data_IF_447458936829
#
_entry.id   IF_447458936829
#
_cell.length_a   1.000
_cell.length_b   1.000
_cell.length_c   1.000
_cell.angle_alpha   90.00
_cell.angle_beta   90.00
_cell.angle_gamma   90.00
#
_symmetry.space_group_name_H-M   'P 1'
#
loop_
_entity.id
_entity.type
_entity.pdbx_description
1 polymer ?
#
# COMPACT_ATOMS: atom_id res chain seq x y z
N UNK A 1 -13.87 6.60 12.18
CA UNK A 1 -14.52 5.72 11.54
C UNK A 1 -15.64 5.61 10.59
N UNK A 2 -15.86 6.61 10.11
CA UNK A 2 -16.71 6.65 8.86
C UNK A 2 -15.26 6.69 7.87
N UNK A 3 -15.66 5.85 6.52
CA UNK A 3 -14.79 5.73 5.51
C UNK A 3 -14.90 6.68 4.54
N UNK A 4 -14.33 7.12 3.51
CA UNK A 4 -14.57 7.34 1.89
C UNK A 4 -13.42 6.88 1.28
N UNK A 5 -14.14 6.45 -0.10
CA UNK A 5 -13.66 5.44 -1.03
C UNK A 5 -13.68 5.70 -2.55
N UNK A 6 -14.11 6.74 -2.91
CA UNK A 6 -14.39 6.72 -4.28
C UNK A 6 -13.60 8.59 -4.83
N UNK A 7 -13.39 9.03 -4.42
CA UNK A 7 -12.93 10.49 -4.13
C UNK A 7 -11.90 11.14 -3.47
N UNK A 8 -10.96 11.97 -3.91
CA UNK A 8 -10.03 13.17 -3.14
C UNK A 8 -11.19 13.95 -2.57
N UNK A 9 -10.31 14.87 -0.83
CA UNK A 9 -11.30 15.53 -0.64
C UNK A 9 -10.83 16.96 -1.19
N UNK A 10 -10.49 16.85 -2.46
CA UNK A 10 -10.51 17.86 -3.67
C UNK A 10 -11.62 17.98 -4.76
N UNK A 11 -12.45 16.81 -4.11
CA UNK A 11 -13.94 16.56 -4.72
C UNK A 11 -13.27 16.15 -6.33
N UNK A 12 -12.50 15.79 -6.53
CA UNK A 12 -11.79 14.83 -7.64
C UNK A 12 -12.04 13.50 -7.43
N UNK A 13 -13.02 12.66 -8.20
CA UNK A 13 -13.84 11.68 -8.56
C UNK A 13 -12.32 10.53 -9.08
N UNK A 14 -11.98 9.51 -8.12
CA UNK A 14 -11.07 8.28 -7.93
C UNK A 14 -11.38 7.64 -8.90
N UNK A 15 -13.27 7.09 -8.30
CA UNK A 15 -13.51 5.43 -9.00
C UNK A 15 -15.27 6.20 -8.53
N UNK A 16 -15.94 4.96 -9.02
CA UNK A 16 -17.29 4.71 -8.22
C UNK A 16 -17.18 4.26 -7.10
N UNK A 17 -18.58 4.42 -6.01
CA UNK A 17 -18.72 3.66 -4.88
C UNK A 17 -18.98 2.33 -5.11
N UNK A 18 -19.25 1.63 -5.82
CA UNK A 18 -19.44 0.54 -6.82
C UNK A 18 -20.54 -0.22 -5.55
N UNK A 19 -20.64 -1.59 -5.45
CA UNK A 19 -21.68 -2.19 -4.34
C UNK A 19 -21.25 -1.77 -2.83
N UNK A 20 -20.14 -1.25 -2.67
CA UNK A 20 -19.72 -0.49 -1.79
C UNK A 20 -20.59 -0.55 0.32
N UNK A 21 -21.47 0.18 -0.23
CA UNK A 21 -23.04 0.70 0.17
C UNK A 21 -23.74 -1.01 0.64
N UNK A 22 -23.78 -1.19 -0.77
CA UNK A 22 -25.34 -2.38 -0.46
C UNK A 22 -24.30 -3.25 0.25
N UNK A 23 -23.12 -3.82 0.36
CA UNK A 23 -22.80 -5.05 0.68
C UNK A 23 -22.55 -4.52 2.75
N UNK A 24 -22.13 -3.34 2.73
CA UNK A 24 -22.32 -2.66 3.99
C UNK A 24 -23.85 -2.96 4.63
N UNK A 25 -24.52 -2.46 4.06
CA UNK A 25 -26.05 -2.24 4.47
C UNK A 25 -26.08 -4.11 4.49
N UNK A 26 -26.26 -5.09 3.76
CA UNK A 26 -26.68 -6.38 3.92
C UNK A 26 -25.92 -6.48 4.80
N UNK A 27 -24.78 -6.45 4.99
CA UNK A 27 -24.13 -6.64 6.56
C UNK A 27 -24.73 -6.57 7.66
N UNK A 28 -25.18 -5.06 8.02
CA UNK A 28 -26.15 -4.87 9.15
C UNK A 28 -27.65 -5.54 9.18
N UNK A 29 -27.71 -5.97 7.93
CA UNK A 29 -29.51 -6.59 8.01
C UNK A 29 -29.55 -8.10 7.92
N UNK A 30 -28.09 -8.90 8.16
CA UNK A 30 -28.10 -10.20 8.35
C UNK A 30 -27.53 -10.52 10.05
N UNK A 31 -28.76 -11.67 10.30
CA UNK A 31 -27.96 -11.93 11.55
C UNK A 31 -26.19 -12.35 11.56
N UNK A 32 -25.39 -12.11 12.34
CA UNK A 32 -24.41 -12.30 12.72
C UNK A 32 -23.64 -12.31 11.69
N UNK A 33 -24.06 -11.44 10.44
CA UNK A 33 -22.60 -10.84 9.48
C UNK A 33 -22.53 -9.72 9.81
N UNK A 34 -20.73 -9.32 9.42
CA UNK A 34 -19.88 -8.31 9.25
C UNK A 34 -19.03 -7.51 8.16
N UNK A 35 -19.03 -6.41 8.61
CA UNK A 35 -18.79 -5.39 7.42
C UNK A 35 -17.27 -5.34 8.19
N UNK A 36 -16.07 -5.55 7.13
CA UNK A 36 -14.55 -5.65 7.50
C UNK A 36 -14.23 -4.99 5.91
N UNK A 37 -13.54 -3.43 6.33
CA UNK A 37 -12.84 -2.59 5.51
C UNK A 37 -11.74 -2.63 5.84
N UNK A 38 -10.91 -3.30 4.78
CA UNK A 38 -9.36 -2.74 4.95
C UNK A 38 -8.42 -2.23 3.97
N UNK A 39 -8.08 -1.22 5.06
CA UNK A 39 -7.02 -0.21 4.11
C UNK A 39 -5.67 -0.47 4.87
N UNK A 40 -4.75 0.55 3.80
CA UNK A 40 -3.41 0.63 4.53
C UNK A 40 -3.21 1.84 5.72
N UNK A 41 -2.25 1.38 6.38
CA UNK A 41 -2.58 2.85 7.60
C UNK A 41 -2.08 4.01 7.25
N UNK A 42 -0.82 3.95 5.84
CA UNK A 42 -0.62 5.35 5.27
C UNK A 42 -0.89 4.79 3.82
N UNK A 43 -0.71 6.59 2.95
CA UNK A 43 -0.02 6.14 1.47
C UNK A 43 1.02 7.29 1.33
N UNK A 44 1.52 6.66 0.06
CA UNK A 44 2.58 8.11 -0.65
C UNK A 44 2.50 8.28 -2.01
N UNK A 45 2.59 9.01 -2.06
CA UNK A 45 2.67 9.73 -3.49
C UNK A 45 3.68 9.75 -4.22
N UNK A 46 4.41 9.50 -3.80
CA UNK A 46 6.09 9.84 -4.43
C UNK A 46 7.06 11.07 -3.71
N UNK A 47 6.28 11.75 -3.08
CA UNK A 47 6.80 13.04 -2.24
C UNK A 47 6.79 13.17 -0.88
N UNK A 48 5.15 12.72 -0.24
CA UNK A 48 5.41 12.52 1.17
C UNK A 48 4.10 10.83 1.46
N UNK A 49 5.35 10.50 2.26
CA UNK A 49 3.92 9.82 3.22
C UNK A 49 3.20 10.23 4.45
N UNK A 50 1.34 10.11 3.75
CA UNK A 50 0.05 10.14 4.79
C UNK A 50 -0.35 9.12 5.65
N UNK A 51 -0.99 9.75 5.79
CA UNK A 51 -1.92 8.84 6.71
C UNK A 51 -3.11 8.73 6.21
N UNK A 52 -3.73 7.05 6.50
CA UNK A 52 -5.61 6.76 5.35
C UNK A 52 -5.89 7.30 7.05
N UNK A 53 -5.79 6.90 8.34
CA UNK A 53 -6.00 7.41 9.40
C UNK A 53 -6.50 8.98 9.56
N UNK A 54 -7.21 9.42 9.24
CA UNK A 54 -7.79 10.72 9.38
C UNK A 54 -8.99 11.75 10.52
N UNK A 55 -8.39 12.64 10.73
CA UNK A 55 -9.27 13.25 11.89
C UNK A 55 -10.38 13.79 11.52
N UNK A 56 -10.28 14.36 9.94
CA UNK A 56 -11.73 14.92 8.81
C UNK A 56 -11.28 14.59 7.77
N UNK A 57 -12.42 14.14 6.78
CA UNK A 57 -12.60 14.30 5.54
C UNK A 57 -13.58 14.93 5.05
N UNK A 58 -13.46 15.42 4.11
CA UNK A 58 -14.67 16.30 3.17
C UNK A 58 -15.72 15.71 3.00
N UNK A 59 -15.82 14.33 3.09
CA UNK A 59 -16.96 13.65 3.05
C UNK A 59 -16.83 12.15 3.50
N UNK A 60 -17.85 11.64 3.24
CA UNK A 60 -17.92 9.75 3.89
C UNK A 60 -18.95 8.96 2.95
N UNK A 61 -18.23 8.03 2.52
CA UNK A 61 -19.20 6.72 1.32
C UNK A 61 -19.93 6.24 2.46
N UNK A 62 -19.15 5.50 3.55
CA UNK A 62 -20.03 4.81 4.46
C UNK A 62 -19.63 5.50 5.39
N UNK A 63 -21.10 6.20 6.21
CA UNK A 63 -21.16 6.97 7.09
C UNK A 63 -20.67 6.09 8.79
N UNK A 64 -20.69 7.20 10.11
CA UNK A 64 -20.41 6.50 11.10
C UNK A 64 -21.10 5.32 11.91
N UNK A 65 -22.33 6.00 11.20
CA UNK A 65 -23.72 4.96 12.01
C UNK A 65 -23.59 3.35 11.34
N UNK A 66 -23.06 3.11 10.02
CA UNK A 66 -22.58 1.92 9.35
C UNK A 66 -21.66 1.60 9.64
N UNK A 67 -20.60 1.79 10.26
CA UNK A 67 -19.02 1.63 10.73
C UNK A 67 -19.09 0.05 11.39
N UNK A 68 -18.05 -0.46 10.98
CA UNK A 68 -18.24 -2.10 11.78
C UNK A 68 -16.28 -2.48 11.80
N UNK A 69 -16.05 -3.32 11.25
CA UNK A 69 -14.88 -3.72 11.41
C UNK A 69 -13.34 -2.81 10.41
N UNK A 70 -12.74 -2.09 10.66
CA UNK A 70 -11.60 -1.59 10.00
C UNK A 70 -10.38 -2.31 10.44
N UNK A 71 -9.52 -2.66 9.48
CA UNK A 71 -8.21 -3.19 9.30
C UNK A 71 -7.16 -2.40 8.35
N UNK A 72 -6.04 -2.35 10.20
CA UNK A 72 -4.69 -2.12 8.86
C UNK A 72 -3.97 -3.18 8.91
N UNK A 73 -2.34 -3.11 8.27
CA UNK A 73 -1.65 -4.09 8.46
C UNK A 73 -1.00 -4.07 9.99
N UNK A 74 -1.54 -2.73 10.95
CA UNK A 74 -1.11 -3.25 12.48
C UNK A 74 -1.95 -3.44 13.09
N UNK A 75 -3.24 -4.20 12.85
CA UNK A 75 -4.35 -4.85 13.28
C UNK A 75 -5.98 -4.28 13.06
N UNK A 76 -6.78 -4.75 14.03
CA UNK A 76 -8.27 -5.02 13.55
C UNK A 76 -8.82 -3.82 14.98
N UNK A 77 -9.50 -2.65 13.89
CA UNK A 77 -10.74 -1.82 14.85
C UNK A 77 -12.18 -2.73 15.33
N UNK A 78 -11.93 -2.98 15.66
CA UNK A 78 -13.83 -3.37 15.53
C UNK A 78 -14.54 -2.19 16.57
N UNK A 79 -15.13 -1.13 15.90
CA UNK A 79 -15.68 -0.28 16.27
C UNK A 79 -17.69 0.32 16.20
N UNK A 80 -18.43 -1.12 15.94
CA UNK A 80 -19.51 -1.46 16.02
C UNK A 80 -19.71 -1.08 17.60
N UNK A 81 -21.22 -0.29 17.84
CA UNK A 81 -21.77 -0.29 19.30
C UNK A 81 -20.53 0.93 19.91
N UNK A 82 -19.78 1.05 19.56
CA UNK A 82 -18.58 1.51 20.48
C UNK A 82 -18.93 3.39 20.66
N UNK A 83 -18.62 3.87 22.07
CA UNK A 83 -19.03 5.69 22.22
C UNK A 83 -17.17 6.40 21.00
N UNK A 84 -18.21 7.48 20.80
CA UNK A 84 -17.08 8.00 20.28
C UNK A 84 -15.87 8.06 20.74
N UNK A 85 -15.36 8.21 21.95
CA UNK A 85 -14.37 7.91 22.69
C UNK A 85 -13.69 7.04 22.32
N UNK A 86 -13.90 5.45 22.26
CA UNK A 86 -13.70 4.26 22.27
C UNK A 86 -13.54 4.37 21.22
N UNK A 87 -13.95 4.71 19.55
CA UNK A 87 -14.13 4.64 18.77
C UNK A 87 -12.59 5.52 17.98
N UNK A 88 -12.36 6.45 18.58
CA UNK A 88 -10.94 7.18 18.36
C UNK A 88 -9.88 6.19 19.27
N UNK A 89 -9.81 6.02 20.48
CA UNK A 89 -9.09 4.78 20.68
C UNK A 89 -8.57 3.68 20.05
N UNK A 90 -9.88 2.98 19.75
CA UNK A 90 -9.68 1.40 18.51
C UNK A 90 -8.40 1.98 17.18
N UNK A 91 -9.21 3.54 16.29
CA UNK A 91 -8.50 4.14 15.26
C UNK A 91 -7.30 4.31 15.18
N UNK A 92 -7.01 4.97 16.58
CA UNK A 92 -5.56 5.08 17.04
C UNK A 92 -4.59 4.36 17.28
N UNK A 93 -4.82 2.49 17.63
CA UNK A 93 -4.31 1.68 17.91
C UNK A 93 -3.97 0.70 16.49
N UNK A 94 -4.51 1.27 15.41
CA UNK A 94 -4.27 0.94 13.94
C UNK A 94 -3.93 1.60 12.96
N UNK A 95 -3.63 3.14 13.58
CA UNK A 95 -2.65 4.31 13.06
C UNK A 95 -1.19 3.79 12.88
N UNK A 96 -0.51 4.13 11.81
CA UNK A 96 0.82 4.73 11.90
C UNK A 96 1.50 5.22 13.26
N UNK A 97 2.28 4.68 13.51
CA UNK A 97 2.92 5.35 14.62
C UNK A 97 3.48 7.11 14.62
N UNK A 98 4.02 7.20 13.22
CA UNK A 98 4.56 8.73 13.03
C UNK A 98 3.40 9.34 12.63
N UNK A 99 1.77 9.15 13.07
CA UNK A 99 0.48 10.18 13.05
C UNK A 99 0.07 9.94 14.39
N UNK A 100 0.19 9.26 14.84
CA UNK A 100 -0.54 8.85 16.47
C UNK A 100 -0.42 10.04 16.92
N UNK A 101 0.34 10.30 17.85
CA UNK A 101 0.90 11.63 18.34
C UNK A 101 -0.03 12.62 18.20
N UNK A 102 0.00 13.24 16.58
CA UNK A 102 -0.83 14.61 15.81
C UNK A 102 -2.33 13.87 15.84
N UNK A 103 -2.61 12.85 16.03
CA UNK A 103 -4.52 12.86 15.75
C UNK A 103 -4.92 12.46 17.31
N UNK A 104 -3.82 12.22 18.48
CA UNK A 104 -3.96 12.86 19.69
C UNK A 104 -4.24 13.98 20.26
N UNK A 105 -3.16 14.28 19.89
CA UNK A 105 -3.50 16.18 20.23
C UNK A 105 -4.74 16.77 18.96
N UNK A 106 -5.17 16.47 18.39
CA UNK A 106 -6.37 16.86 17.87
C UNK A 106 -8.01 16.37 18.09
N UNK A 107 -7.46 14.87 18.53
CA UNK A 107 -8.65 14.61 19.24
C UNK A 107 -8.84 15.16 20.98
N UNK A 108 -7.53 15.47 21.73
CA UNK A 108 -7.38 16.67 22.88
C UNK A 108 -8.11 17.38 23.03
N UNK A 109 -7.99 18.56 21.58
CA UNK A 109 -8.47 19.46 21.23
C UNK A 109 -9.77 19.48 21.35
N UNK A 110 -10.53 18.84 20.52
CA UNK A 110 -11.55 18.62 20.50
C UNK A 110 -12.82 18.31 21.89
N UNK A 111 -12.17 18.01 23.15
CA UNK A 111 -12.01 17.48 24.03
C UNK A 111 -13.10 15.76 23.73
N UNK A 112 -12.30 15.12 22.79
CA UNK A 112 -12.81 13.93 22.17
C UNK A 112 -11.89 12.76 23.38
N UNK A 113 -10.85 13.60 23.86
CA UNK A 113 -9.79 12.12 24.66
C UNK A 113 -9.87 13.59 25.89
N UNK A 114 -9.45 12.69 27.10
CA UNK A 114 -9.00 13.20 28.19
C UNK A 114 -7.13 14.20 27.87
N UNK A 115 -7.05 15.09 28.06
CA UNK A 115 -5.60 15.33 28.03
C UNK A 115 -4.54 14.11 28.64
N UNK A 116 -4.84 13.46 29.47
CA UNK A 116 -4.10 12.24 30.49
C UNK A 116 -4.15 11.49 29.24
N UNK A 117 -4.51 10.83 28.06
CA UNK A 117 -4.78 9.94 27.23
C UNK A 117 -3.53 9.81 26.57
N UNK A 118 -3.20 8.62 26.56
CA UNK A 118 -2.08 8.09 25.95
C UNK A 118 -2.01 6.55 25.44
N UNK A 119 -1.98 6.76 23.95
CA UNK A 119 -1.77 5.44 23.64
C UNK A 119 -1.34 4.38 23.87
N UNK A 120 -1.79 3.02 24.41
CA UNK A 120 -0.73 1.96 25.03
C UNK A 120 0.07 1.28 24.22
N UNK A 121 1.11 1.18 25.27
CA UNK A 121 2.12 1.11 24.59
C UNK A 121 2.34 -0.06 23.63
N UNK A 122 1.86 -1.06 23.35
CA UNK A 122 1.72 -1.89 22.59
C UNK A 122 1.50 -1.81 20.89
N UNK A 123 0.99 -0.38 20.96
CA UNK A 123 0.65 -0.08 19.41
C UNK A 123 1.05 1.27 18.94
N UNK A 124 2.73 1.81 20.41
CA UNK A 124 3.54 2.50 19.40
C UNK A 124 4.13 2.46 18.72
N UNK A 125 4.81 1.08 18.37
CA UNK A 125 5.56 0.62 17.57
C UNK A 125 4.81 -0.05 16.06
N UNK A 126 3.66 0.46 16.11
CA UNK A 126 2.91 0.38 14.76
C UNK A 126 3.53 1.11 13.30
N UNK A 127 4.83 0.20 12.99
CA UNK A 127 5.67 0.87 11.68
C UNK A 127 5.98 0.04 11.09
N UNK A 128 6.25 0.19 9.76
CA UNK A 128 6.74 -0.85 8.76
C UNK A 128 7.98 -1.42 9.42
N UNK A 129 8.82 -1.23 9.77
CA UNK A 129 10.23 -1.46 10.37
C UNK A 129 9.71 -2.52 11.47
N UNK A 130 8.41 -2.17 12.68
CA UNK A 130 8.61 -3.44 13.10
C UNK A 130 7.92 -4.81 12.50
N UNK A 131 7.13 -4.25 11.47
CA UNK A 131 6.28 -5.59 10.88
C UNK A 131 7.22 -5.91 9.69
N UNK A 132 8.20 -5.33 9.18
CA UNK A 132 9.21 -6.21 9.14
C UNK A 132 10.18 -7.17 9.26
N UNK A 133 10.68 -6.52 10.73
CA UNK A 133 11.60 -7.50 11.88
C UNK A 133 10.09 -8.73 12.02
N UNK A 134 9.05 -8.06 12.82
CA UNK A 134 8.35 -9.25 13.10
C UNK A 134 7.97 -10.68 12.26
N UNK A 135 7.84 -10.03 10.71
CA UNK A 135 7.65 -11.26 10.25
C UNK A 135 9.01 -11.80 9.27
N UNK A 136 10.10 -11.13 9.42
CA UNK A 136 11.22 -12.14 8.72
C UNK A 136 11.28 -13.18 8.74
N UNK A 137 11.37 -13.75 9.85
CA UNK A 137 11.83 -15.33 10.00
C UNK A 137 11.02 -15.96 9.27
N UNK A 138 9.39 -15.57 9.52
CA UNK A 138 8.68 -16.40 8.23
C UNK A 138 8.79 -16.06 6.80
N UNK A 139 8.87 -15.22 6.62
CA UNK A 139 9.12 -15.01 4.92
C UNK A 139 10.59 -15.87 4.83
N UNK A 140 11.68 -15.91 5.73
CA UNK A 140 12.75 -16.34 4.94
C UNK A 140 12.29 -18.24 4.88
N UNK A 141 11.43 -18.51 5.77
CA UNK A 141 10.59 -19.73 5.86
C UNK A 141 9.71 -20.12 4.77
N UNK A 142 9.46 -19.15 3.95
CA UNK A 142 8.86 -19.12 2.95
C UNK A 142 6.82 -18.73 3.13
N UNK A 143 6.59 -18.57 4.31
CA UNK A 143 5.26 -18.43 4.32
C UNK A 143 4.21 -16.99 3.96
N UNK A 144 4.99 -16.11 3.47
CA UNK A 144 4.75 -14.81 2.11
C UNK A 144 4.65 -15.17 1.70
N UNK A 145 4.63 -15.80 0.52
CA UNK A 145 4.73 -15.83 -1.29
C UNK A 145 4.43 -14.93 -1.86
N UNK A 146 4.76 -14.34 -2.73
CA UNK A 146 4.03 -12.89 -3.44
C UNK A 146 2.51 -13.11 -3.55
N UNK A 147 2.60 -14.39 -4.36
CA UNK A 147 1.18 -15.03 -4.56
C UNK A 147 0.71 -16.19 -4.45
N UNK A 148 -0.18 -16.04 -2.54
CA UNK A 148 -0.34 -16.81 -1.90
C UNK A 148 -1.39 -17.99 -2.07
N UNK A 149 -2.45 -17.22 -3.15
CA UNK A 149 -3.20 -18.50 -3.72
C UNK A 149 -3.10 -19.03 -4.92
N UNK A 150 -1.56 -18.86 -5.70
CA UNK A 150 -1.40 -19.02 -7.05
C UNK A 150 -1.33 -17.48 -8.09
N UNK A 151 -0.67 -17.71 -9.02
CA UNK A 151 -0.99 -16.97 -9.86
C UNK A 151 -1.02 -17.42 -11.00
N UNK A 152 -1.41 -16.59 -12.44
CA UNK A 152 -1.17 -17.48 -14.29
C UNK A 152 -0.08 -16.35 -14.54
N UNK A 153 0.61 -15.66 -13.81
CA UNK A 153 2.02 -15.07 -14.07
C UNK A 153 3.00 -16.14 -13.94
N UNK A 154 3.62 -16.27 -15.32
CA UNK A 154 5.06 -16.83 -15.23
C UNK A 154 6.40 -16.40 -13.98
N UNK A 155 6.67 -16.78 -13.84
CA UNK A 155 8.63 -16.43 -12.87
C UNK A 155 8.97 -15.29 -13.79
N UNK A 156 8.93 -15.27 -15.27
CA UNK A 156 9.81 -13.91 -15.74
C UNK A 156 8.61 -13.00 -15.67
N UNK A 157 7.47 -12.96 -15.64
CA UNK A 157 6.32 -11.87 -15.49
C UNK A 157 6.34 -11.39 -14.37
N UNK A 158 6.74 -12.22 -13.10
CA UNK A 158 6.46 -11.31 -11.67
C UNK A 158 7.74 -10.96 -11.47
N UNK A 159 8.77 -11.54 -12.11
CA UNK A 159 10.26 -10.24 -11.97
C UNK A 159 9.70 -9.05 -12.78
N UNK A 160 9.46 -9.17 -14.04
CA UNK A 160 9.40 -8.09 -15.24
C UNK A 160 8.40 -7.01 -14.46
N UNK A 161 7.56 -7.63 -14.25
CA UNK A 161 6.27 -6.64 -12.87
C UNK A 161 7.06 -5.94 -11.82
N UNK A 162 7.58 -6.61 -11.31
CA UNK A 162 8.47 -5.64 -9.91
C UNK A 162 9.47 -4.74 -10.70
N UNK A 163 10.33 -5.26 -11.45
CA UNK A 163 11.42 -4.27 -12.30
C UNK A 163 10.89 -3.20 -13.10
N UNK A 164 9.96 -3.36 -13.61
CA UNK A 164 9.55 -2.08 -14.50
C UNK A 164 8.72 -1.57 -13.43
N UNK A 165 8.31 -1.86 -12.98
CA UNK A 165 7.08 -0.53 -11.32
C UNK A 165 8.06 -0.03 -11.11
N UNK A 166 9.54 -0.86 -10.21
CA UNK A 166 10.70 0.08 -9.50
C UNK A 166 10.75 1.05 -10.96
N UNK A 167 11.84 0.76 -12.10
CA UNK A 167 11.62 1.60 -13.05
C UNK A 167 11.06 3.10 -13.32
N UNK A 168 9.82 2.58 -13.52
CA UNK A 168 8.75 3.67 -13.82
C UNK A 168 8.65 4.51 -12.39
N UNK A 169 8.94 4.24 -10.91
CA UNK A 169 9.06 4.98 -10.34
C UNK A 169 10.11 5.69 -10.31
N UNK A 170 11.28 5.32 -10.29
CA UNK A 170 12.71 5.83 -10.40
C UNK A 170 12.87 6.92 -11.37
N UNK A 171 12.00 6.97 -12.32
CA UNK A 171 11.78 7.92 -14.06
C UNK A 171 10.68 9.34 -13.22
N UNK A 172 9.97 9.06 -12.31
CA UNK A 172 9.28 10.15 -11.73
C UNK A 172 10.13 11.14 -10.92
N UNK A 173 11.42 10.16 -10.18
CA UNK A 173 12.23 11.40 -9.75
C UNK A 173 12.62 12.24 -10.45
N UNK A 174 12.48 13.41 -9.69
CA UNK A 174 13.36 14.44 -10.03
C UNK A 174 14.61 14.69 -10.62
N UNK A 175 15.60 13.31 -10.00
CA UNK A 175 17.15 13.09 -10.39
C UNK A 175 17.06 11.55 -10.58
N UNK A 176 16.36 11.09 -11.39
CA UNK A 176 16.60 9.38 -11.85
C UNK A 176 17.84 8.96 -11.92
N UNK A 177 18.19 7.97 -10.70
CA UNK A 177 19.40 7.30 -10.80
C UNK A 177 19.64 6.52 -12.41
N UNK A 178 21.33 7.12 -12.61
CA UNK A 178 21.80 6.27 -13.82
C UNK A 178 22.31 5.14 -13.75
N UNK A 179 22.19 4.12 -14.38
CA UNK A 179 22.97 3.05 -13.72
C UNK A 179 24.39 3.17 -14.11
N UNK A 180 25.26 2.59 -12.80
CA UNK A 180 26.70 2.96 -12.85
C UNK A 180 27.61 1.74 -14.01
N UNK A 181 29.03 2.05 -14.21
CA UNK A 181 29.85 1.64 -15.36
C UNK A 181 29.11 0.43 -16.09
N UNK A 182 29.45 -0.62 -15.03
CA UNK A 182 28.71 -1.96 -14.79
C UNK A 182 27.48 -1.94 -15.42
N UNK A 183 26.29 -1.46 -14.64
CA UNK A 183 25.08 -1.73 -15.70
C UNK A 183 25.05 -1.11 -16.67
N UNK A 184 25.69 0.06 -17.09
CA UNK A 184 25.99 0.83 -18.73
C UNK A 184 26.47 -0.41 -19.73
N UNK A 185 27.28 -1.20 -19.70
CA UNK A 185 27.44 -2.55 -20.42
C UNK A 185 27.10 -3.41 -20.25
N UNK A 186 26.10 -3.64 -19.42
CA UNK A 186 24.98 -4.44 -19.33
C UNK A 186 23.59 -4.40 -20.10
N UNK A 187 23.83 -2.62 -20.09
CA UNK A 187 22.55 -2.34 -21.28
C UNK A 187 22.62 -2.43 -22.68
N UNK A 188 24.29 -2.19 -23.16
CA UNK A 188 24.90 -1.66 -24.54
C UNK A 188 25.05 -3.41 -24.67
N UNK A 189 25.28 -4.22 -24.23
CA UNK A 189 25.12 -6.04 -24.53
C UNK A 189 24.64 -6.52 -23.14
N UNK A 190 23.57 -7.03 -23.99
CA UNK A 190 22.27 -7.38 -22.59
C UNK A 190 23.17 -8.94 -22.06
N UNK A 191 23.37 -9.24 -21.05
CA UNK A 191 23.84 -10.37 -20.65
C UNK A 191 22.73 -11.43 -20.96
N UNK A 192 23.18 -12.97 -21.06
CA UNK A 192 22.62 -14.17 -21.43
C UNK A 192 21.34 -14.54 -20.45
N UNK A 193 21.85 -14.12 -18.85
CA UNK A 193 20.53 -13.87 -17.80
C UNK A 193 19.79 -13.10 -18.40
N UNK A 194 19.24 -12.41 -19.03
CA UNK A 194 18.28 -11.28 -19.46
C UNK A 194 17.47 -12.03 -20.48
N UNK A 195 17.91 -12.95 -21.22
CA UNK A 195 17.12 -13.46 -21.95
C UNK A 195 15.90 -14.47 -21.92
N UNK A 196 15.49 -14.88 -21.02
CA UNK A 196 14.06 -15.43 -20.81
C UNK A 196 13.34 -14.37 -20.35
N UNK A 197 13.64 -12.91 -20.08
CA UNK A 197 12.55 -11.67 -19.61
C UNK A 197 12.64 -10.93 -21.07
N UNK A 198 13.26 -10.62 -21.84
CA UNK A 198 13.53 -10.46 -23.03
C UNK A 198 12.37 -11.34 -24.00
N UNK A 199 12.51 -12.17 -23.89
CA UNK A 199 11.48 -13.58 -24.58
C UNK A 199 10.36 -13.26 -24.14
N UNK A 200 10.57 -13.41 -23.16
CA UNK A 200 8.76 -12.76 -22.69
C UNK A 200 7.99 -11.38 -23.13
N UNK A 201 9.00 -10.51 -23.37
CA UNK A 201 8.48 -9.25 -23.83
C UNK A 201 8.40 -9.13 -25.31
N UNK A 202 8.84 -10.32 -26.18
CA UNK A 202 9.22 -10.16 -27.61
C UNK A 202 10.49 -9.24 -27.96
N UNK A 203 11.60 -8.91 -27.49
CA UNK A 203 12.79 -8.13 -27.27
C UNK A 203 14.16 -8.77 -27.05
N UNK A 204 13.99 -9.98 -27.57
CA UNK A 204 15.43 -10.70 -27.60
C UNK A 204 16.13 -10.84 -29.19
N UNK A 205 15.45 -10.46 -29.89
CA UNK A 205 15.96 -9.82 -31.14
C UNK A 205 15.26 -8.80 -31.62
N UNK A 206 15.16 -7.59 -31.46
CA UNK A 206 14.95 -6.28 -31.87
C UNK A 206 15.38 -5.93 -33.15
N UNK A 207 14.26 -5.77 -33.86
CA UNK A 207 14.28 -5.16 -35.21
C UNK A 207 14.30 -3.70 -35.66
N UNK A 208 13.61 -3.19 -34.75
CA UNK A 208 13.63 -1.64 -34.91
C UNK A 208 14.53 -0.76 -33.70
N UNK A 209 14.34 0.66 -34.09
CA UNK A 209 15.10 1.32 -33.11
C UNK A 209 14.53 1.41 -31.80
N UNK A 210 13.25 1.70 -31.85
CA UNK A 210 11.92 1.49 -30.72
C UNK A 210 12.26 0.38 -30.01
N UNK A 211 12.18 -0.89 -30.38
CA UNK A 211 12.40 -2.14 -29.79
C UNK A 211 13.86 -2.11 -29.31
N UNK A 212 14.96 -1.64 -29.67
CA UNK A 212 16.24 -1.71 -28.92
C UNK A 212 16.09 -0.50 -28.19
N UNK A 213 15.32 0.19 -28.16
CA UNK A 213 15.38 0.95 -26.48
C UNK A 213 14.38 0.82 -25.59
N UNK A 214 13.33 -0.29 -26.01
CA UNK A 214 12.71 -0.93 -25.28
C UNK A 214 13.50 -2.17 -24.43
N UNK A 215 14.01 -2.92 -24.85
CA UNK A 215 14.96 -3.89 -24.65
C UNK A 215 16.08 -3.30 -23.67
N UNK A 216 16.88 -2.12 -23.97
CA UNK A 216 17.37 -1.58 -22.99
C UNK A 216 16.72 -1.10 -21.74
N UNK A 217 15.79 -0.73 -21.97
CA UNK A 217 14.80 0.00 -20.51
C UNK A 217 14.60 -1.14 -19.90
N UNK A 218 14.30 -2.36 -20.70
CA UNK A 218 13.53 -3.89 -19.67
C UNK A 218 15.10 -3.69 -19.23
N UNK A 219 16.71 -4.25 -19.50
CA UNK A 219 17.67 -4.68 -19.58
C UNK A 219 18.20 -3.21 -17.72
N UNK A 220 17.93 -2.53 -17.86
CA UNK A 220 18.09 -1.45 -17.44
C UNK A 220 17.20 -1.67 -16.15
N UNK A 221 15.88 -1.91 -16.06
CA UNK A 221 14.91 -2.39 -14.94
C UNK A 221 15.06 -3.28 -14.39
N UNK A 222 15.72 -4.46 -14.89
CA UNK A 222 16.22 -5.68 -14.13
C UNK A 222 17.62 -5.23 -13.33
N UNK A 223 18.32 -4.29 -13.99
CA UNK A 223 19.76 -4.28 -13.26
C UNK A 223 19.82 -3.43 -12.00
N UNK A 224 18.37 -2.24 -12.41
CA UNK A 224 17.83 -1.58 -10.96
C UNK A 224 17.31 -2.30 -10.27
N UNK A 225 16.67 -3.42 -10.27
CA UNK A 225 16.37 -4.10 -9.49
C UNK A 225 17.18 -5.39 -8.45
N UNK A 226 17.97 -5.38 -9.14
CA UNK A 226 19.31 -6.39 -8.46
C UNK A 226 18.81 -7.78 -9.00
N UNK A 227 18.24 -7.85 -10.26
CA UNK A 227 17.55 -9.26 -10.81
C UNK A 227 18.99 -9.90 -11.95
N UNK A 228 19.86 -8.65 -12.59
CA UNK A 228 20.92 -8.75 -14.00
C UNK A 228 22.24 -7.78 -12.75
#
# INVERSE_FOLDING_TARGET
>A
GAVASDALETNQVISGVGGQYDFVAMAHALDDARSILMLRATYDDGHRVSSNIRWSYGYATIPRHMRDIIVTEYGIADIVALTDRKVIEAMLAITDARFQEGLVAEAQRDGKLPKSYKIPDRFRENTPERLKRDLDAFRRRGFFPTFPFGTELTAEEIVLGRALRGLAAKLKMKRPPIPGVEGMGKLLRPPAEARPYLERMGLDRPATMREKILQRAVVWALVSDGTL
#
